data_IF_811207219543
#
_entry.id   IF_811207219543
#
_cell.length_a   1.000
_cell.length_b   1.000
_cell.length_c   1.000
_cell.angle_alpha   90.00
_cell.angle_beta   90.00
_cell.angle_gamma   90.00
#
_symmetry.space_group_name_H-M   'P 1'
#
loop_
_entity.id
_entity.type
_entity.pdbx_description
1 polymer ?
#
# COMPACT_ATOMS: atom_id res chain seq x y z
N UNK A 1 0.26 -40.99 3.72
CA UNK A 1 0.37 -40.06 4.55
C UNK A 1 0.90 -39.15 4.21
N UNK A 2 0.20 -39.01 2.65
CA UNK A 2 0.49 -37.70 1.68
C UNK A 2 -0.69 -36.55 1.82
N UNK A 3 -1.18 -36.91 1.99
CA UNK A 3 -2.88 -35.77 2.40
C UNK A 3 -2.39 -34.47 2.98
N UNK A 4 -2.21 -34.54 4.50
CA UNK A 4 -1.41 -33.32 5.37
C UNK A 4 -0.27 -32.37 4.99
N UNK A 5 0.62 -33.14 4.24
CA UNK A 5 1.84 -32.23 3.88
C UNK A 5 1.61 -31.30 2.92
N UNK A 6 0.36 -31.68 2.20
CA UNK A 6 0.05 -30.47 0.66
C UNK A 6 -0.55 -29.27 0.67
N UNK A 7 -1.45 -29.87 2.69
CA UNK A 7 -2.51 -28.82 2.85
C UNK A 7 -1.50 -27.69 3.66
N UNK A 8 -0.11 -27.97 4.53
CA UNK A 8 0.60 -27.24 5.57
C UNK A 8 1.40 -26.33 4.29
N UNK A 9 1.81 -27.01 3.58
CA UNK A 9 2.71 -26.14 2.29
C UNK A 9 1.96 -24.94 1.67
N UNK A 10 0.83 -25.55 1.27
CA UNK A 10 -0.45 -24.30 0.95
C UNK A 10 -0.59 -23.45 1.71
N UNK A 11 -1.37 -23.64 3.05
CA UNK A 11 -1.39 -22.85 3.86
C UNK A 11 -0.42 -21.54 4.58
N UNK A 12 0.77 -22.22 4.33
CA UNK A 12 2.24 -21.39 4.61
C UNK A 12 2.01 -20.82 3.52
N UNK A 13 2.42 -20.50 2.56
CA UNK A 13 2.35 -20.45 1.04
C UNK A 13 0.94 -19.37 0.93
N UNK A 14 -0.08 -19.27 1.60
CA UNK A 14 -1.06 -18.14 1.49
C UNK A 14 -1.00 -17.31 2.36
N UNK A 15 -0.49 -17.61 3.25
CA UNK A 15 -0.71 -17.08 5.02
C UNK A 15 0.93 -16.14 4.64
N UNK A 16 2.26 -16.80 4.14
CA UNK A 16 3.43 -15.88 3.64
C UNK A 16 3.00 -14.72 2.93
N UNK A 17 1.90 -14.88 1.62
CA UNK A 17 1.13 -13.98 0.37
C UNK A 17 0.57 -12.78 1.82
N UNK A 18 -0.34 -13.44 2.05
CA UNK A 18 -0.95 -12.36 3.21
C UNK A 18 0.00 -11.31 4.12
N UNK A 19 0.78 -12.03 4.92
CA UNK A 19 1.90 -11.29 5.57
C UNK A 19 2.50 -10.66 4.87
N UNK A 20 3.28 -10.45 4.00
CA UNK A 20 3.89 -10.04 3.57
C UNK A 20 3.13 -8.62 2.62
N UNK A 21 1.50 -8.94 1.73
CA UNK A 21 1.37 -7.69 2.02
C UNK A 21 0.61 -6.95 2.52
N UNK A 22 0.73 -7.28 4.03
CA UNK A 22 -0.02 -6.55 5.19
C UNK A 22 1.15 -6.32 5.86
N UNK A 23 2.50 -6.37 5.77
CA UNK A 23 3.53 -6.37 6.21
C UNK A 23 4.02 -4.72 5.47
N UNK A 24 4.00 -5.54 4.12
CA UNK A 24 4.01 -3.48 3.02
C UNK A 24 3.13 -2.97 3.13
N UNK A 25 1.73 -3.22 3.57
CA UNK A 25 0.85 -1.95 3.79
C UNK A 25 1.43 -0.67 4.97
N UNK A 26 1.64 -1.97 5.94
CA UNK A 26 1.88 -0.88 7.68
C UNK A 26 3.12 -0.46 7.12
N UNK A 27 4.33 -0.82 6.62
CA UNK A 27 5.24 -0.27 6.32
C UNK A 27 5.72 1.01 5.06
N UNK A 28 4.49 1.31 4.26
CA UNK A 28 4.09 2.40 3.97
C UNK A 28 3.28 3.53 4.96
N UNK A 29 2.13 2.98 5.12
CA UNK A 29 1.67 3.44 6.27
C UNK A 29 2.22 4.76 7.33
N UNK A 30 3.39 3.53 7.97
CA UNK A 30 4.41 4.03 9.20
C UNK A 30 5.46 4.95 8.41
N UNK A 31 5.80 4.84 7.16
CA UNK A 31 7.09 5.36 6.94
C UNK A 31 6.33 7.02 6.16
N UNK A 32 5.37 7.19 5.77
CA UNK A 32 4.40 8.40 5.48
C UNK A 32 4.55 9.73 6.44
N UNK A 33 4.50 9.48 7.64
CA UNK A 33 4.61 10.50 8.50
C UNK A 33 5.84 11.10 8.68
N UNK A 34 6.82 10.02 8.57
CA UNK A 34 8.19 10.33 8.71
C UNK A 34 8.58 10.91 7.33
N UNK A 35 8.63 10.30 6.36
CA UNK A 35 8.32 11.45 5.02
C UNK A 35 7.94 12.77 5.33
N UNK A 36 6.75 12.90 5.48
CA UNK A 36 6.07 14.23 5.46
C UNK A 36 7.01 15.63 6.18
N UNK A 37 7.79 15.13 7.35
CA UNK A 37 8.49 15.97 8.22
C UNK A 37 9.70 16.35 7.51
N UNK A 38 10.05 15.44 6.22
CA UNK A 38 11.34 15.55 5.61
C UNK A 38 11.02 16.50 4.37
N UNK A 39 9.87 16.22 3.44
CA UNK A 39 9.29 17.08 3.00
C UNK A 39 8.85 18.04 3.14
N UNK A 40 8.40 18.72 4.51
CA UNK A 40 7.90 19.73 5.14
C UNK A 40 9.29 20.98 4.84
N UNK A 41 10.54 20.39 4.54
CA UNK A 41 11.81 21.06 5.11
C UNK A 41 12.28 21.05 3.22
N UNK A 42 12.16 20.10 2.62
CA UNK A 42 12.62 20.25 1.39
C UNK A 42 12.05 20.96 0.53
N UNK A 43 10.17 21.34 0.55
CA UNK A 43 9.48 21.88 -0.11
C UNK A 43 9.10 23.11 0.30
N UNK A 44 9.41 23.47 1.33
CA UNK A 44 8.85 24.64 2.58
C UNK A 44 7.74 24.78 2.64
N UNK A 45 7.02 23.26 2.57
CA UNK A 45 6.11 23.22 2.90
C UNK A 45 4.90 23.88 4.36
N UNK A 46 3.34 23.78 4.08
CA UNK A 46 2.66 24.22 5.06
C UNK A 46 2.15 23.13 5.64
N UNK A 47 2.05 22.83 7.04
CA UNK A 47 1.35 21.70 7.68
C UNK A 47 0.10 21.47 6.93
N UNK A 48 -0.83 22.70 6.79
CA UNK A 48 -2.09 22.62 6.08
C UNK A 48 -2.06 21.92 4.44
N UNK A 49 -0.74 21.98 3.70
CA UNK A 49 -0.35 21.15 2.87
C UNK A 49 0.10 18.99 3.18
N UNK A 50 0.83 19.09 4.43
CA UNK A 50 0.75 17.79 4.44
C UNK A 50 -0.41 17.53 5.08
N UNK A 51 -1.05 18.20 6.04
CA UNK A 51 -2.31 17.50 6.27
C UNK A 51 -3.37 17.24 5.20
N UNK A 52 -3.95 17.82 4.41
CA UNK A 52 -4.30 17.14 3.11
C UNK A 52 -3.64 16.49 2.52
N UNK A 53 -2.75 16.04 2.39
CA UNK A 53 -1.64 14.71 1.92
C UNK A 53 -2.19 13.51 2.59
N UNK A 54 -1.99 13.60 4.32
CA UNK A 54 -2.82 12.53 4.79
C UNK A 54 -4.29 11.95 4.69
N UNK A 55 -5.19 13.24 4.41
CA UNK A 55 -6.17 12.94 4.21
C UNK A 55 -6.70 12.40 2.99
N UNK A 56 -6.00 12.80 1.67
CA UNK A 56 -6.15 12.28 0.30
C UNK A 56 -5.60 11.06 0.60
N UNK A 57 -4.77 10.52 1.26
CA UNK A 57 -4.11 8.87 1.33
C UNK A 57 -5.47 8.47 2.16
N UNK A 58 -5.79 8.79 3.01
CA UNK A 58 -6.92 8.28 4.33
C UNK A 58 -8.37 7.69 2.99
N UNK A 59 -8.55 8.80 2.52
CA UNK A 59 -9.99 9.19 1.59
C UNK A 59 -9.51 7.88 0.59
N UNK A 60 -8.61 7.83 -0.14
CA UNK A 60 -8.10 6.84 -1.40
C UNK A 60 -8.33 5.33 -0.45
N UNK A 61 -7.57 4.97 0.71
CA UNK A 61 -7.83 3.66 1.42
C UNK A 61 -9.03 3.32 1.51
N UNK A 62 -10.16 4.80 2.01
CA UNK A 62 -11.22 4.16 2.26
C UNK A 62 -12.20 3.64 0.74
N UNK A 63 -12.18 4.56 0.01
CA UNK A 63 -12.58 4.21 -1.30
C UNK A 63 -11.88 2.98 -1.96
N UNK A 64 -10.97 2.71 -1.69
CA UNK A 64 -10.01 1.31 -2.35
C UNK A 64 -10.91 -0.11 -1.45
N UNK A 65 -10.80 0.14 -0.04
CA UNK A 65 -11.44 -0.76 0.53
C UNK A 65 -12.39 -1.83 -0.14
N UNK A 66 -13.60 -1.44 -0.70
CA UNK A 66 -14.94 -2.01 -0.90
C UNK A 66 -14.36 -2.57 -2.17
N UNK A 67 -13.70 -1.72 -3.07
CA UNK A 67 -13.48 -2.64 -4.58
C UNK A 67 -12.88 -3.63 -4.40
N UNK A 68 -11.40 -3.17 -3.65
CA UNK A 68 -10.23 -4.41 -3.30
C UNK A 68 -10.82 -5.58 -2.99
N UNK A 69 -12.16 -6.05 -1.73
CA UNK A 69 -12.80 -6.93 -1.28
C UNK A 69 -13.66 -7.14 -2.45
N UNK A 70 -14.68 -6.55 -3.16
CA UNK A 70 -14.83 -7.12 -4.36
C UNK A 70 -14.01 -8.40 -5.40
N UNK A 71 -13.17 -7.44 -5.86
CA UNK A 71 -12.19 -7.94 -6.71
C UNK A 71 -11.32 -9.29 -6.18
N UNK A 72 -10.77 -9.05 -5.10
CA UNK A 72 -10.25 -10.50 -4.25
C UNK A 72 -11.19 -11.76 -4.07
N UNK A 73 -12.81 -11.36 -3.82
CA UNK A 73 -13.88 -12.41 -3.50
C UNK A 73 -14.43 -13.15 -5.58
N UNK A 74 -13.38 -12.40 -6.28
CA UNK A 74 -14.16 -12.59 -7.56
C UNK A 74 -12.71 -13.27 -8.58
N UNK A 75 -11.49 -13.05 -8.43
CA UNK A 75 -10.53 -13.32 -8.40
C UNK A 75 -9.53 -13.92 -7.90
N UNK A 76 -9.51 -14.11 -6.64
CA UNK A 76 -8.64 -14.29 -5.44
C UNK A 76 -7.66 -13.12 -5.30
N UNK A 77 -6.99 -13.76 -4.17
CA UNK A 77 -5.81 -12.71 -3.22
C UNK A 77 -5.03 -12.69 -4.40
N UNK A 78 -4.45 -13.48 -4.89
CA UNK A 78 -3.05 -13.26 -5.06
C UNK A 78 -3.03 -12.54 -6.38
N UNK A 79 -3.73 -12.49 -7.47
CA UNK A 79 -3.83 -11.01 -8.83
C UNK A 79 -4.00 -9.67 -7.90
N UNK A 80 -4.65 -9.63 -7.13
CA UNK A 80 -4.99 -8.17 -7.10
C UNK A 80 -4.03 -7.76 -5.69
N UNK A 81 -3.46 -8.86 -4.99
CA UNK A 81 -2.24 -8.36 -4.53
C UNK A 81 -1.17 -8.29 -5.37
N UNK A 82 -0.68 -8.62 -6.46
CA UNK A 82 0.17 -8.39 -7.52
C UNK A 82 -0.03 -6.97 -7.95
N UNK A 83 -1.94 -6.94 -8.40
CA UNK A 83 -1.62 -5.39 -9.32
C UNK A 83 -1.63 -4.73 -8.28
N UNK A 84 -2.31 -4.47 -7.15
CA UNK A 84 -1.69 -3.61 -6.18
C UNK A 84 -0.59 -3.06 -5.66
N UNK A 85 0.46 -3.84 -5.53
CA UNK A 85 1.38 -4.03 -5.51
C UNK A 85 2.38 -3.19 -6.42
N UNK A 86 2.12 -3.46 -7.89
CA UNK A 86 2.81 -3.00 -9.03
C UNK A 86 1.70 -1.70 -8.72
N UNK A 87 0.76 -0.90 -8.51
CA UNK A 87 0.21 0.59 -8.24
C UNK A 87 0.97 0.91 -7.87
N UNK A 88 0.86 0.56 -6.47
CA UNK A 88 1.91 1.43 -5.36
C UNK A 88 3.06 1.31 -5.44
N UNK A 89 4.10 0.08 -6.33
CA UNK A 89 5.52 0.55 -6.91
C UNK A 89 5.35 1.52 -7.55
N UNK A 90 4.50 1.69 -8.65
CA UNK A 90 4.75 2.22 -9.75
C UNK A 90 4.25 4.13 -9.51
N UNK A 91 3.31 4.19 -8.14
CA UNK A 91 2.85 5.31 -7.54
C UNK A 91 4.48 5.82 -6.66
N UNK A 92 5.35 5.25 -6.11
CA UNK A 92 6.07 5.38 -5.19
C UNK A 92 7.27 5.80 -6.47
N UNK A 93 7.67 5.17 -7.62
CA UNK A 93 8.62 5.71 -8.71
C UNK A 93 8.04 7.14 -9.52
N UNK A 94 6.39 7.47 -9.67
CA UNK A 94 5.86 8.40 -10.08
C UNK A 94 6.63 9.83 -9.24
N UNK A 95 6.56 9.42 -8.13
CA UNK A 95 6.89 10.45 -6.50
C UNK A 95 8.57 10.94 -6.87
N UNK A 96 9.15 10.47 -7.23
CA UNK A 96 10.87 10.49 -7.58
C UNK A 96 10.26 11.69 -8.71
N UNK A 97 9.53 12.01 -9.17
CA UNK A 97 9.42 13.17 -10.18
C UNK A 97 8.62 14.48 -9.71
N UNK A 98 8.13 14.35 -8.55
CA UNK A 98 7.55 15.67 -8.13
C UNK A 98 8.37 16.90 -7.52
N UNK A 99 8.29 18.04 -7.93
CA UNK A 99 8.83 19.43 -8.22
C UNK A 99 8.05 19.85 -7.29
N UNK A 100 6.73 19.15 -6.43
CA UNK A 100 6.01 20.22 -5.50
C UNK A 100 5.62 19.15 -4.31
N UNK A 101 5.12 19.96 -3.22
CA UNK A 101 4.26 18.95 -2.08
C UNK A 101 2.85 18.46 -3.02
N UNK A 102 1.99 19.14 -3.67
CA UNK A 102 0.88 19.22 -4.15
C UNK A 102 1.27 18.11 -5.38
N UNK A 103 2.19 17.31 -5.92
CA UNK A 103 2.47 16.20 -6.68
C UNK A 103 2.88 15.06 -6.40
N UNK A 104 2.99 15.04 -4.72
CA UNK A 104 3.23 13.72 -4.55
C UNK A 104 1.48 12.82 -4.10
#
# INVERSE_FOLDING_TARGET
MTAGTQTLAHDSRVLGLLGAGHLLSHFYQLSFPALLIIWRGEFDASFAALGLIMSLFSLATFFAQIPAGMLVDRFGARPVLVIGLLIIGGAVAAMSQADSVLML
#
